data_IF_366174378690
#
_entry.id   IF_366174378690
#
_cell.length_a   1.000
_cell.length_b   1.000
_cell.length_c   1.000
_cell.angle_alpha   90.00
_cell.angle_beta   90.00
_cell.angle_gamma   90.00
#
_symmetry.space_group_name_H-M   'P 1'
#
loop_
_entity.id
_entity.type
_entity.pdbx_description
1 polymer ?
#
# COMPACT_ATOMS: atom_id res chain seq x y z
N UNK A 1 -12.34 7.28 8.72
CA UNK A 1 -12.08 8.76 8.38
C UNK A 1 -12.17 8.85 6.94
N UNK A 2 -12.02 9.33 6.04
CA UNK A 2 -12.00 9.46 4.76
C UNK A 2 -10.46 9.40 4.30
N UNK A 3 -9.43 10.49 5.03
CA UNK A 3 -8.19 10.80 5.16
C UNK A 3 -7.61 9.05 5.36
N UNK A 4 -8.05 8.10 5.97
CA UNK A 4 -7.74 6.92 6.02
C UNK A 4 -7.89 6.08 4.84
N UNK A 5 -9.01 5.98 4.22
CA UNK A 5 -8.95 5.33 3.19
C UNK A 5 -8.71 5.85 2.00
N UNK A 6 -8.50 7.67 1.67
CA UNK A 6 -7.95 8.19 0.83
C UNK A 6 -6.20 7.52 0.88
N UNK A 7 -5.82 7.70 1.29
CA UNK A 7 -4.05 7.36 2.02
C UNK A 7 -3.85 5.57 1.50
N UNK A 8 -4.75 4.81 2.35
CA UNK A 8 -4.60 3.12 1.53
C UNK A 8 -5.13 3.18 0.32
N UNK A 9 -5.90 3.93 -0.17
CA UNK A 9 -6.16 3.83 -1.73
C UNK A 9 -5.36 4.45 -2.67
N UNK A 10 -4.45 5.55 -2.13
CA UNK A 10 -3.56 6.27 -3.00
C UNK A 10 -2.14 5.16 -2.89
N UNK A 11 -1.96 4.73 -1.68
CA UNK A 11 -0.61 3.67 -1.53
C UNK A 11 -0.86 2.47 -2.41
N UNK A 12 -2.19 1.70 -2.50
CA UNK A 12 -2.72 0.28 -3.36
C UNK A 12 -2.50 1.22 -4.92
N UNK A 13 -2.69 2.02 -5.04
CA UNK A 13 -2.36 2.53 -6.31
C UNK A 13 -0.64 2.31 -6.81
N UNK A 14 0.09 3.38 -5.74
CA UNK A 14 1.62 3.51 -5.92
C UNK A 14 2.15 2.15 -5.72
N UNK A 15 1.24 1.34 -5.33
CA UNK A 15 2.15 -0.54 -5.37
C UNK A 15 1.60 -1.26 -6.53
N UNK A 16 0.59 -0.61 -6.97
CA UNK A 16 0.16 -1.97 -8.58
C UNK A 16 1.56 -0.84 -9.76
N UNK A 17 1.58 0.62 -9.43
CA UNK A 17 2.70 0.80 -10.40
C UNK A 17 4.59 0.57 -10.34
N UNK A 18 4.53 0.11 -8.86
CA UNK A 18 5.65 0.01 -8.37
C UNK A 18 5.83 -1.52 -8.70
N UNK A 19 4.67 -2.29 -8.77
CA UNK A 19 4.86 -4.22 -8.91
C UNK A 19 4.69 -4.24 -10.75
N UNK A 20 4.14 -3.29 -11.32
CA UNK A 20 3.80 -3.22 -12.67
C UNK A 20 2.52 -4.02 -13.10
N UNK A 21 1.75 -4.76 -11.75
CA UNK A 21 0.65 -5.78 -12.20
C UNK A 21 -0.56 -5.22 -10.94
N UNK A 22 -1.38 -5.44 -11.16
CA UNK A 22 -2.74 -5.33 -10.34
C UNK A 22 -2.77 -6.54 -9.52
N UNK A 23 -3.36 -6.80 -8.64
CA UNK A 23 -3.65 -7.57 -7.46
C UNK A 23 -4.63 -8.60 -7.93
N UNK A 24 -3.59 -9.95 -7.85
CA UNK A 24 -4.01 -10.86 -8.49
C UNK A 24 -4.03 -11.45 -9.89
N UNK A 25 -3.64 -10.32 -10.27
CA UNK A 25 -3.21 -10.32 -12.02
C UNK A 25 -1.80 -10.90 -12.56
N UNK A 26 -1.74 -11.68 -13.38
CA UNK A 26 -0.52 -12.52 -13.91
C UNK A 26 0.69 -11.30 -13.58
N UNK A 27 2.04 -11.96 -13.54
CA UNK A 27 2.99 -11.05 -13.49
C UNK A 27 4.16 -11.34 -14.17
N UNK A 28 4.86 -10.31 -14.60
CA UNK A 28 5.83 -10.33 -15.73
C UNK A 28 7.28 -10.65 -15.29
N UNK A 29 7.38 -9.86 -13.81
CA UNK A 29 8.59 -10.17 -12.80
C UNK A 29 8.55 -10.91 -11.24
N UNK A 30 9.78 -10.78 -10.78
CA UNK A 30 9.90 -11.93 -9.38
C UNK A 30 9.14 -11.02 -8.65
N UNK A 31 9.05 -9.95 -8.32
CA UNK A 31 7.94 -9.11 -7.03
C UNK A 31 6.78 -9.43 -7.44
N UNK A 32 6.35 -9.23 -6.08
CA UNK A 32 4.69 -9.69 -5.98
C UNK A 32 4.49 -8.45 -4.10
N UNK A 33 2.72 -8.20 -4.24
CA UNK A 33 2.04 -7.94 -3.18
C UNK A 33 3.00 -9.12 -2.08
N UNK A 34 3.10 -8.41 -0.69
CA UNK A 34 3.26 -9.57 0.59
C UNK A 34 2.48 -8.81 1.82
N UNK A 35 1.09 -8.95 1.70
CA UNK A 35 0.25 -8.44 2.52
C UNK A 35 0.56 -6.61 2.72
N UNK A 36 0.14 -6.29 4.22
CA UNK A 36 0.13 -5.43 4.58
C UNK A 36 0.56 -4.72 6.12
N UNK A 37 1.31 -3.77 6.60
CA UNK A 37 1.88 -3.68 8.10
C UNK A 37 0.99 -2.63 8.30
N UNK A 38 0.83 -2.23 9.75
CA UNK A 38 0.16 -1.44 10.36
C UNK A 38 1.26 0.11 10.68
N UNK A 39 0.87 1.27 10.51
CA UNK A 39 0.77 2.11 11.03
C UNK A 39 0.50 3.48 11.59
N UNK A 40 0.74 3.87 12.21
CA UNK A 40 0.44 5.22 12.78
C UNK A 40 0.61 6.59 12.48
N UNK A 41 -0.18 6.91 11.56
CA UNK A 41 0.08 8.56 10.95
C UNK A 41 -0.27 9.43 12.21
N UNK A 42 0.29 10.95 12.85
CA UNK A 42 -0.15 12.00 13.02
C UNK A 42 -0.78 13.19 12.00
N UNK A 43 -1.84 13.61 12.21
CA UNK A 43 -2.75 14.72 11.02
C UNK A 43 -3.19 15.79 12.16
N UNK A 44 -3.56 16.15 11.31
CA UNK A 44 -4.67 17.39 11.93
C UNK A 44 -5.68 17.06 12.33
N UNK A 45 -6.59 15.92 12.34
CA UNK A 45 -7.42 15.57 12.84
C UNK A 45 -7.02 14.44 13.96
N UNK A 46 -6.04 14.48 14.24
CA UNK A 46 -5.28 13.43 15.37
C UNK A 46 -4.93 12.66 15.04
N UNK A 47 -4.81 11.02 15.83
CA UNK A 47 -3.60 9.82 15.13
C UNK A 47 -4.89 9.12 14.43
N UNK A 48 -4.42 8.26 13.36
CA UNK A 48 -4.96 7.69 12.26
C UNK A 48 -4.26 6.67 12.00
N UNK A 49 -4.78 5.24 12.39
CA UNK A 49 -4.35 4.09 11.93
C UNK A 49 -4.48 3.84 10.41
N UNK A 50 -3.46 3.42 9.56
CA UNK A 50 -3.08 2.94 8.02
C UNK A 50 -2.61 1.77 7.93
N UNK A 51 -3.26 0.90 7.12
CA UNK A 51 -2.66 -0.20 6.32
C UNK A 51 -2.18 -0.26 5.61
N UNK A 52 -0.55 -0.06 5.26
CA UNK A 52 0.23 -0.24 4.40
C UNK A 52 0.58 -1.19 3.53
N UNK A 53 0.51 -1.30 1.98
CA UNK A 53 0.58 -2.33 1.03
C UNK A 53 2.44 -2.60 0.96
N UNK A 54 3.03 -3.33 1.15
CA UNK A 54 4.53 -3.88 0.49
C UNK A 54 4.53 -4.71 -0.37
N UNK A 55 5.63 -4.55 -1.39
CA UNK A 55 5.96 -5.91 -1.83
C UNK A 55 6.76 -6.75 -1.22
N UNK A 56 7.43 -8.02 -2.15
CA UNK A 56 8.16 -8.86 -1.29
C UNK A 56 9.27 -8.78 -1.34
N UNK A 57 9.86 -7.68 -2.30
CA UNK A 57 11.35 -7.59 -2.61
C UNK A 57 11.92 -6.70 -1.06
N UNK A 58 11.26 -5.86 -0.69
CA UNK A 58 10.99 -4.71 0.10
C UNK A 58 11.64 -3.42 -0.55
N UNK A 59 11.56 -3.01 -1.66
CA UNK A 59 11.77 -2.21 -2.60
C UNK A 59 10.96 -0.71 -2.65
N UNK A 60 9.24 -1.25 -1.71
CA UNK A 60 8.58 -0.25 -1.56
C UNK A 60 7.80 -0.31 -0.47
#
# INVERSE_FOLDING_TARGET
>A
MLTRLTVETALNAELTDHTGHEKNAPKAGSNTRNGYSSKTLLSDDGEIEIQTPRDRESTF
#
